data_IF_993848184099
#
_entry.id   IF_993848184099
#
_cell.length_a   1.000
_cell.length_b   1.000
_cell.length_c   1.000
_cell.angle_alpha   90.00
_cell.angle_beta   90.00
_cell.angle_gamma   90.00
#
_symmetry.space_group_name_H-M   'P 1'
#
loop_
_entity.id
_entity.type
_entity.pdbx_description
1 polymer ?
#
# COMPACT_ATOMS: atom_id res chain seq x y z
N UNK A 1 -12.04 16.23 13.39
CA UNK A 1 -12.28 15.64 12.17
C UNK A 1 -10.80 15.25 12.68
N UNK A 2 -10.10 13.76 11.75
CA UNK A 2 -9.23 13.21 11.86
C UNK A 2 -7.78 13.82 10.83
N UNK A 3 -7.22 14.24 10.94
CA UNK A 3 -6.17 14.97 10.13
C UNK A 3 -5.03 14.18 9.77
N UNK A 4 -4.74 14.20 8.61
CA UNK A 4 -3.18 13.45 8.06
C UNK A 4 -2.17 14.77 7.79
N UNK A 5 -0.97 14.04 7.16
CA UNK A 5 0.39 15.48 6.77
C UNK A 5 0.89 14.68 5.29
N UNK A 6 0.72 15.63 4.63
CA UNK A 6 1.35 15.16 3.71
C UNK A 6 3.11 15.97 3.50
N UNK A 7 4.23 14.56 3.02
CA UNK A 7 5.07 15.04 3.16
C UNK A 7 5.82 14.88 1.84
N UNK A 8 7.13 15.29 1.18
CA UNK A 8 7.60 15.28 0.05
C UNK A 8 8.87 15.08 0.18
N UNK A 9 9.19 14.17 -0.46
CA UNK A 9 10.55 13.55 -0.94
C UNK A 9 10.89 13.57 -2.05
N UNK A 10 12.31 13.85 -2.52
CA UNK A 10 12.99 14.09 -3.53
C UNK A 10 14.18 12.94 -3.85
N UNK A 11 13.77 11.80 -4.79
CA UNK A 11 15.06 11.29 -5.30
C UNK A 11 15.61 11.70 -6.58
N UNK A 12 16.80 11.71 -6.56
CA UNK A 12 17.67 12.33 -7.60
C UNK A 12 18.07 10.71 -8.35
N UNK A 13 17.71 10.43 -9.55
CA UNK A 13 18.59 9.48 -9.96
C UNK A 13 19.11 10.02 -11.79
N UNK A 14 20.00 9.19 -12.13
CA UNK A 14 20.32 9.23 -13.75
C UNK A 14 19.83 8.40 -14.63
N UNK A 15 19.31 7.20 -14.09
CA UNK A 15 18.39 6.77 -14.78
C UNK A 15 17.02 6.92 -14.88
N UNK A 16 16.69 7.92 -14.37
CA UNK A 16 15.00 8.53 -14.92
C UNK A 16 15.25 9.55 -16.00
N UNK A 17 14.81 9.15 -17.27
CA UNK A 17 15.00 9.45 -18.77
C UNK A 17 14.24 10.59 -18.96
N UNK A 18 13.17 10.96 -18.34
CA UNK A 18 12.30 11.64 -18.33
C UNK A 18 12.18 13.14 -17.26
N UNK A 19 12.26 14.08 -18.13
CA UNK A 19 12.74 15.55 -17.52
C UNK A 19 11.38 15.89 -16.31
N UNK A 20 9.78 15.37 -16.86
CA UNK A 20 9.46 15.66 -15.93
C UNK A 20 9.42 14.98 -14.61
N UNK A 21 10.56 13.72 -14.49
CA UNK A 21 10.43 12.66 -13.37
C UNK A 21 9.15 11.76 -13.09
N UNK A 22 9.29 10.97 -11.96
CA UNK A 22 8.32 9.91 -11.80
C UNK A 22 7.95 10.73 -10.56
N UNK A 23 6.51 10.66 -10.22
CA UNK A 23 5.83 10.83 -8.99
C UNK A 23 4.97 9.79 -8.08
N UNK A 24 5.16 9.19 -7.33
CA UNK A 24 4.22 8.18 -6.56
C UNK A 24 3.70 9.11 -5.64
N UNK A 25 2.31 8.91 -4.87
CA UNK A 25 1.44 8.84 -3.91
C UNK A 25 2.21 7.44 -3.29
N UNK A 26 2.63 7.01 -1.72
CA UNK A 26 2.81 6.67 -0.84
C UNK A 26 1.86 6.58 0.59
N UNK A 27 1.42 5.04 0.81
CA UNK A 27 0.42 5.10 1.30
C UNK A 27 0.69 3.95 2.45
N UNK A 28 0.66 4.56 3.83
CA UNK A 28 1.06 3.64 4.94
C UNK A 28 0.28 3.24 5.94
N UNK A 29 -0.47 2.33 7.05
CA UNK A 29 -0.88 2.76 8.31
C UNK A 29 -1.88 3.55 8.39
N UNK A 30 -2.79 2.95 7.45
CA UNK A 30 -4.34 3.73 7.31
C UNK A 30 -5.15 2.92 8.76
N UNK A 31 -4.93 1.77 8.66
CA UNK A 31 -5.24 1.19 9.73
C UNK A 31 -7.09 1.37 9.98
N UNK A 32 -7.75 1.36 8.57
CA UNK A 32 -9.24 1.91 8.51
C UNK A 32 -9.38 2.89 8.84
N UNK A 33 -8.41 4.19 8.76
CA UNK A 33 -8.90 5.35 9.46
C UNK A 33 -9.38 6.14 8.26
N UNK A 34 -10.74 6.79 8.29
CA UNK A 34 -11.41 7.63 7.33
C UNK A 34 -11.32 8.74 7.43
N UNK A 35 -10.95 9.93 6.21
CA UNK A 35 -10.56 11.48 6.40
C UNK A 35 -11.25 12.16 5.45
N UNK A 36 -12.92 12.40 6.24
CA UNK A 36 -13.75 12.46 5.51
C UNK A 36 -14.58 11.11 5.06
N UNK A 37 -16.11 11.40 4.45
CA UNK A 37 -16.76 10.47 3.79
C UNK A 37 -16.05 9.59 2.87
N UNK A 38 -16.46 8.57 2.90
CA UNK A 38 -15.43 7.50 1.64
C UNK A 38 -13.72 7.79 1.25
N UNK A 39 -13.47 8.39 2.41
CA UNK A 39 -11.74 8.99 2.33
C UNK A 39 -11.15 10.29 1.57
N UNK A 40 -12.77 10.75 0.90
CA UNK A 40 -12.75 12.03 -0.01
C UNK A 40 -11.67 12.84 -0.10
N UNK A 41 -11.42 13.50 1.26
CA UNK A 41 -10.38 14.30 1.47
C UNK A 41 -8.81 13.49 0.97
N UNK A 42 -8.59 12.31 1.57
CA UNK A 42 -7.35 11.47 0.90
C UNK A 42 -7.41 11.29 -0.71
N UNK A 43 -8.55 11.14 -0.70
CA UNK A 43 -8.31 10.57 -3.03
C UNK A 43 -8.11 12.47 -3.17
N UNK A 44 -8.96 13.35 -2.87
CA UNK A 44 -8.69 14.66 -3.74
C UNK A 44 -7.22 15.21 -3.34
N UNK A 45 -5.70 14.61 -2.06
CA UNK A 45 -5.14 15.30 -2.01
C UNK A 45 -4.47 14.42 -3.33
N UNK A 46 -4.68 13.41 -2.93
CA UNK A 46 -3.52 12.41 -4.20
C UNK A 46 -4.03 12.70 -5.61
N UNK A 47 -4.84 13.13 -6.00
CA UNK A 47 -5.69 13.90 -7.49
C UNK A 47 -4.80 15.04 -7.82
N UNK A 48 -4.86 16.02 -6.47
CA UNK A 48 -3.96 16.87 -6.65
C UNK A 48 -2.76 16.86 -7.34
N UNK A 49 -2.07 15.95 -6.72
CA UNK A 49 -0.63 15.41 -7.08
C UNK A 49 -0.03 14.97 -8.34
N UNK A 50 -1.57 14.74 -8.81
CA UNK A 50 -1.13 13.75 -10.32
C UNK A 50 -0.27 12.87 -10.22
N UNK A 51 -0.26 11.73 -9.62
CA UNK A 51 1.37 10.66 -9.68
C UNK A 51 0.66 9.64 -10.53
N UNK A 52 1.90 9.17 -11.17
CA UNK A 52 1.73 8.13 -11.96
C UNK A 52 1.70 6.77 -11.55
N UNK A 53 1.71 6.67 -10.20
CA UNK A 53 1.28 5.51 -9.51
C UNK A 53 1.42 5.53 -7.89
N UNK A 54 0.44 4.51 -7.58
CA UNK A 54 0.12 4.68 -6.31
C UNK A 54 0.81 3.04 -5.54
N UNK A 55 1.95 3.20 -4.13
CA UNK A 55 2.25 2.74 -3.66
C UNK A 55 1.68 2.22 -1.92
N UNK A 56 1.30 1.15 -1.87
CA UNK A 56 0.90 0.99 -0.24
C UNK A 56 1.71 -0.09 0.07
N UNK A 57 2.38 0.86 1.36
CA UNK A 57 2.97 0.47 2.14
C UNK A 57 2.41 -0.09 3.33
N UNK A 58 1.84 -1.05 3.51
CA UNK A 58 0.54 -1.88 4.30
C UNK A 58 0.09 -0.79 5.20
N UNK A 59 -0.25 -2.19 6.27
CA UNK A 59 -1.13 -1.57 7.66
C UNK A 59 -2.43 -0.73 7.00
N UNK A 60 -3.06 -1.42 5.81
CA UNK A 60 -4.25 -0.20 5.14
C UNK A 60 -5.43 -0.65 6.36
N UNK A 61 -5.13 -1.81 6.79
CA UNK A 61 -6.53 -2.52 7.97
C UNK A 61 -5.86 -3.41 8.94
N UNK A 62 -6.89 -3.43 10.26
CA UNK A 62 -6.78 -3.68 11.18
C UNK A 62 -6.81 -5.35 11.30
N UNK A 63 -5.99 -6.18 11.83
CA UNK A 63 -6.53 -7.38 11.68
C UNK A 63 -7.58 -7.83 12.36
N UNK A 64 -7.89 -7.31 13.76
CA UNK A 64 -9.49 -7.75 14.54
C UNK A 64 -10.51 -6.99 14.12
N UNK A 65 -10.51 -5.86 12.95
CA UNK A 65 -11.68 -4.91 12.81
C UNK A 65 -12.06 -5.00 11.29
N UNK A 66 -13.26 -5.91 10.96
CA UNK A 66 -13.93 -5.93 10.03
C UNK A 66 -14.45 -4.35 8.77
N UNK A 67 -14.26 -3.53 9.51
CA UNK A 67 -15.26 -2.54 9.23
C UNK A 67 -14.08 -1.36 8.44
N UNK A 68 -12.66 -1.67 8.60
CA UNK A 68 -11.34 -1.99 7.79
C UNK A 68 -11.18 -1.92 7.05
N UNK A 69 -11.49 -3.23 6.55
CA UNK A 69 -11.66 -4.30 5.49
C UNK A 69 -12.06 -3.29 3.76
N UNK A 70 -13.46 -3.15 4.34
CA UNK A 70 -14.52 -2.23 3.73
C UNK A 70 -14.15 -0.43 3.66
N UNK A 71 -13.36 0.02 4.50
CA UNK A 71 -12.86 1.52 4.44
C UNK A 71 -11.64 1.49 3.66
N UNK A 72 -10.61 0.27 3.45
CA UNK A 72 -9.33 0.33 3.00
C UNK A 72 -10.20 -0.04 1.29
N UNK A 73 -11.00 -1.29 1.42
CA UNK A 73 -11.36 -1.65 -0.33
C UNK A 73 -11.99 -0.19 -0.74
N UNK A 74 -13.24 0.19 -0.32
CA UNK A 74 -13.62 1.82 -1.09
C UNK A 74 -12.86 2.62 -1.95
N UNK A 75 -11.24 2.96 -0.77
CA UNK A 75 -10.95 4.19 -1.40
C UNK A 75 -9.58 3.24 -2.25
N UNK A 76 -9.18 2.35 -1.90
CA UNK A 76 -8.24 2.05 -3.18
C UNK A 76 -9.08 0.85 -4.78
N UNK A 77 -10.17 1.11 -4.46
CA UNK A 77 -10.89 0.56 -5.78
C UNK A 77 -11.12 2.00 -6.39
N UNK A 78 -11.41 2.96 -5.77
CA UNK A 78 -11.61 4.45 -6.75
C UNK A 78 -10.10 4.64 -7.00
N UNK A 79 -9.26 4.35 -6.22
CA UNK A 79 -7.54 4.88 -6.61
C UNK A 79 -7.26 4.01 -7.99
N UNK A 80 -7.93 3.00 -7.68
CA UNK A 80 -7.45 2.11 -9.31
C UNK A 80 -8.10 2.12 -10.36
N UNK A 81 -9.24 3.10 -10.45
CA UNK A 81 -9.87 3.75 -11.19
C UNK A 81 -8.73 4.93 -12.30
N UNK A 82 -7.86 5.21 -11.69
CA UNK A 82 -7.31 6.37 -12.27
C UNK A 82 -6.25 6.27 -12.01
N UNK A 83 -5.37 5.02 -11.29
CA UNK A 83 -3.91 5.06 -11.21
C UNK A 83 -3.75 3.71 -11.15
N UNK A 84 -2.59 2.84 -11.50
CA UNK A 84 -2.16 1.71 -11.19
C UNK A 84 -1.18 2.01 -9.52
N UNK A 85 -2.06 0.64 -9.32
CA UNK A 85 -1.45 0.96 -7.40
C UNK A 85 -0.97 -0.50 -7.07
N UNK A 86 0.21 -1.14 -6.59
CA UNK A 86 0.81 -1.60 -5.97
C UNK A 86 0.85 -1.74 -4.36
N UNK A 87 0.56 -3.04 -3.94
CA UNK A 87 0.35 -2.77 -2.41
C UNK A 87 1.03 -3.77 -2.31
N UNK A 88 1.89 -3.36 -1.09
CA UNK A 88 3.21 -4.28 -0.51
C UNK A 88 2.01 -4.76 0.75
N UNK A 89 2.26 -5.46 1.99
CA UNK A 89 1.67 -6.52 3.22
C UNK A 89 2.21 -5.79 3.91
N UNK A 90 1.42 -5.23 5.25
CA UNK A 90 1.88 -4.86 6.39
C UNK A 90 1.97 -6.38 7.76
N UNK A 91 1.95 -5.72 8.55
CA UNK A 91 2.21 -7.06 9.25
C UNK A 91 0.56 -7.75 9.92
N UNK A 92 -0.40 -6.49 9.80
CA UNK A 92 -1.97 -6.71 9.89
C UNK A 92 -2.23 -7.47 8.87
N UNK A 93 -2.04 -6.90 7.25
CA UNK A 93 -2.56 -8.12 5.94
C UNK A 93 -1.83 -9.48 6.37
N UNK A 94 -0.53 -9.57 6.64
CA UNK A 94 0.62 -10.64 6.47
C UNK A 94 -0.04 -11.74 7.63
N UNK A 95 -0.56 -11.41 8.84
CA UNK A 95 -0.92 -12.09 9.86
C UNK A 95 -2.09 -12.59 9.45
N UNK A 96 -3.38 -11.88 8.59
CA UNK A 96 -4.14 -12.68 7.74
C UNK A 96 -4.18 -13.46 7.07
N UNK A 97 -3.39 -12.61 6.24
CA UNK A 97 -2.72 -13.89 5.27
C UNK A 97 -1.78 -15.54 5.10
N UNK A 98 -1.82 -14.90 6.49
CA UNK A 98 -1.08 -16.37 7.01
C UNK A 98 -1.83 -17.47 7.87
N UNK A 99 -3.32 -16.88 8.31
CA UNK A 99 -3.92 -17.52 8.96
C UNK A 99 -4.99 -18.60 8.09
N UNK A 100 -5.26 -19.60 8.52
CA UNK A 100 -6.29 -20.48 8.20
C UNK A 100 -7.82 -19.59 8.12
N UNK A 101 -8.50 -19.60 6.78
CA UNK A 101 -9.81 -18.72 6.44
C UNK A 101 -10.76 -20.03 7.63
N UNK A 102 -10.55 -21.39 6.82
CA UNK A 102 -11.48 -22.12 7.99
C UNK A 102 -11.26 -22.22 9.05
N UNK A 103 -10.78 -21.90 9.66
CA UNK A 103 -10.33 -21.73 10.89
C UNK A 103 -10.77 -20.26 11.54
N UNK A 104 -10.55 -18.87 11.07
CA UNK A 104 -10.86 -17.77 11.02
C UNK A 104 -11.86 -16.91 10.15
N UNK A 105 -12.94 -16.50 10.78
CA UNK A 105 -13.58 -15.90 9.81
C UNK A 105 -12.73 -14.25 9.29
N UNK A 106 -12.27 -13.91 9.81
CA UNK A 106 -11.38 -12.17 9.72
C UNK A 106 -10.00 -12.60 8.58
N UNK A 107 -9.78 -14.30 8.38
CA UNK A 107 -9.14 -14.28 7.67
C UNK A 107 -9.75 -14.87 6.27
N UNK A 108 -10.72 -15.11 6.77
CA UNK A 108 -11.89 -15.06 5.56
C UNK A 108 -12.18 -14.29 4.34
N UNK A 109 -12.28 -13.33 5.21
CA UNK A 109 -12.79 -11.84 4.88
C UNK A 109 -11.65 -11.09 4.63
N UNK A 110 -11.05 -11.41 5.02
CA UNK A 110 -9.47 -10.79 4.34
C UNK A 110 -9.08 -11.80 2.63
N UNK A 111 -9.53 -12.95 2.46
CA UNK A 111 -8.96 -13.80 1.27
C UNK A 111 -10.24 -12.70 -0.13
N UNK A 112 -11.41 -12.47 0.52
CA UNK A 112 -12.39 -11.43 -0.20
C UNK A 112 -12.38 -10.91 -0.41
N UNK A 113 -11.17 -10.06 0.80
CA UNK A 113 -10.59 -8.46 -0.13
C UNK A 113 -9.87 -8.30 -0.88
N UNK A 114 -9.12 -9.05 -0.92
CA UNK A 114 -7.74 -9.46 -1.76
C UNK A 114 -8.53 -9.49 -3.24
N UNK A 115 -9.18 -10.97 -3.03
CA UNK A 115 -9.94 -10.78 -4.50
C UNK A 115 -10.65 -10.00 -5.53
N UNK A 116 -11.29 -9.04 -4.33
CA UNK A 116 -12.24 -7.98 -4.71
C UNK A 116 -10.75 -6.79 -5.62
N UNK A 117 -9.71 -6.54 -4.30
CA UNK A 117 -8.61 -5.84 -4.94
C UNK A 117 -8.04 -6.09 -6.43
N UNK A 118 -7.58 -7.21 -6.43
CA UNK A 118 -7.20 -8.24 -7.59
C UNK A 118 -7.92 -8.01 -8.75
N UNK A 119 -9.39 -7.84 -8.42
CA UNK A 119 -10.18 -8.06 -9.41
C UNK A 119 -10.21 -6.28 -10.23
N UNK A 120 -10.25 -5.85 -9.19
CA UNK A 120 -10.34 -4.28 -9.53
C UNK A 120 -9.03 -3.37 -10.17
N UNK A 121 -7.95 -4.18 -10.33
CA UNK A 121 -6.72 -3.97 -10.78
C UNK A 121 -5.81 -3.71 -10.20
N UNK A 122 -5.85 -3.93 -8.83
CA UNK A 122 -4.33 -3.60 -7.89
C UNK A 122 -3.90 -4.62 -7.68
N UNK A 123 -2.47 -4.54 -7.93
CA UNK A 123 -1.24 -5.44 -7.84
C UNK A 123 -0.55 -5.75 -6.40
N UNK A 124 -1.09 -7.29 -6.13
CA UNK A 124 -0.82 -7.22 -4.46
C UNK A 124 0.07 -7.91 -4.35
N UNK A 125 1.32 -7.44 -3.80
CA UNK A 125 2.95 -8.39 -3.94
C UNK A 125 2.95 -9.31 -2.99
N UNK A 126 3.11 -9.92 -3.07
CA UNK A 126 3.46 -11.47 -1.86
C UNK A 126 5.33 -11.45 -2.32
N UNK A 127 5.94 -11.22 -1.62
CA UNK A 127 7.24 -11.48 -2.36
C UNK A 127 7.63 -11.63 -3.79
N UNK A 128 6.57 -10.52 -4.37
CA UNK A 128 6.72 -10.43 -5.64
C UNK A 128 7.24 -9.04 -6.18
N UNK A 129 7.73 -9.15 -7.75
CA UNK A 129 7.77 -8.18 -8.33
C UNK A 129 7.04 -7.87 -9.75
N UNK A 130 6.78 -6.61 -9.99
CA UNK A 130 6.04 -6.37 -11.11
C UNK A 130 7.18 -5.18 -11.72
N UNK A 131 6.80 -5.01 -13.46
CA UNK A 131 7.16 -3.64 -14.20
C UNK A 131 6.13 -2.72 -13.87
N UNK A 132 6.47 -1.23 -13.97
CA UNK A 132 5.90 0.11 -14.05
C UNK A 132 6.27 0.92 -15.18
N UNK A 133 5.68 0.91 -16.41
CA UNK A 133 6.45 1.97 -17.38
C UNK A 133 5.52 2.90 -17.07
N UNK A 134 6.61 4.00 -16.84
CA UNK A 134 5.89 5.84 -17.17
C UNK A 134 6.95 6.19 -18.12
N UNK A 135 6.46 6.78 -19.02
CA UNK A 135 6.83 7.22 -20.53
C UNK A 135 7.51 6.13 -21.33
N UNK A 136 8.89 7.11 -20.88
CA UNK A 136 10.01 6.56 -21.39
C UNK A 136 10.95 5.45 -20.36
N UNK A 137 10.60 5.44 -18.71
CA UNK A 137 11.19 4.68 -17.97
C UNK A 137 10.39 3.72 -17.84
N UNK A 138 11.10 2.45 -17.41
CA UNK A 138 10.71 0.89 -17.02
C UNK A 138 11.34 0.76 -15.15
N UNK A 139 10.33 0.73 -14.72
CA UNK A 139 10.73 0.83 -12.91
C UNK A 139 10.46 -0.72 -12.65
N UNK A 140 10.64 -0.94 -11.45
CA UNK A 140 10.30 -2.14 -11.05
C UNK A 140 9.95 -1.83 -9.81
N UNK A 141 8.93 -2.44 -9.41
CA UNK A 141 7.74 -2.02 -7.96
C UNK A 141 8.36 -3.97 -7.66
N UNK A 142 8.90 -3.95 -6.17
CA UNK A 142 8.50 -5.00 -5.51
C UNK A 142 8.19 -4.81 -3.79
N UNK A 143 7.30 -5.88 -3.85
CA UNK A 143 6.14 -5.91 -2.53
C UNK A 143 7.67 -7.38 -1.79
N UNK A 144 7.69 -6.81 -0.46
CA UNK A 144 8.54 -7.58 0.60
C UNK A 144 7.62 -7.70 2.19
N UNK A 145 7.47 -9.08 2.44
CA UNK A 145 6.82 -9.74 3.41
C UNK A 145 8.01 -9.90 4.50
N UNK A 146 8.38 -8.77 5.41
CA UNK A 146 8.52 -9.16 6.15
C UNK A 146 8.37 -9.22 7.59
N UNK A 147 8.05 -10.27 8.69
CA UNK A 147 8.21 -10.97 9.51
C UNK A 147 8.30 -10.12 10.81
N UNK A 148 7.31 -9.81 11.40
CA UNK A 148 7.63 -8.94 12.49
C UNK A 148 8.63 -9.34 13.54
N UNK A 149 9.77 -10.31 13.35
CA UNK A 149 10.55 -11.12 14.43
C UNK A 149 11.83 -10.64 13.70
N UNK A 150 11.65 -10.56 12.03
CA UNK A 150 13.25 -9.78 11.57
C UNK A 150 12.73 -8.47 11.45
N UNK A 151 12.26 -7.66 11.56
CA UNK A 151 11.82 -6.65 12.46
C UNK A 151 12.63 -6.03 13.43
N UNK A 152 12.30 -6.82 14.45
CA UNK A 152 12.89 -6.96 16.06
C UNK A 152 14.41 -6.86 15.77
N UNK A 153 15.02 -8.08 14.80
CA UNK A 153 16.28 -8.21 14.64
C UNK A 153 17.35 -7.01 14.30
N UNK A 154 16.79 -6.28 13.41
CA UNK A 154 17.32 -5.10 12.67
C UNK A 154 17.18 -3.90 13.62
N UNK A 155 17.00 -4.20 14.71
CA UNK A 155 17.02 -2.22 16.11
C UNK A 155 17.88 -2.87 16.98
N UNK A 156 18.71 -3.97 16.27
CA UNK A 156 20.11 -3.85 17.08
C UNK A 156 21.08 -3.41 16.53
N UNK A 157 21.63 -1.91 17.23
CA UNK A 157 22.14 -0.69 16.81
C UNK A 157 24.00 -1.83 16.39
N UNK A 158 24.69 -1.54 15.30
CA UNK A 158 25.87 -1.53 15.27
C UNK A 158 26.56 -1.04 16.37
N UNK A 159 27.12 -2.00 17.07
CA UNK A 159 28.15 -1.78 18.47
C UNK A 159 29.03 -1.41 17.26
N UNK A 160 29.65 0.27 17.46
CA UNK A 160 30.95 0.83 17.50
C UNK A 160 31.94 -0.10 18.12
N UNK A 161 33.02 -0.35 17.62
CA UNK A 161 34.38 -0.79 18.41
C UNK A 161 35.46 0.08 17.92
#
# INVERSE_FOLDING_TARGET
MKRFKTVHYTIHSNKIKDARGIRFAVLADLHGMEFGPDNRKLSETIHRYRPDGILIAGDMVVRNDSASLKTASSLLRSLAQQYPVYYALGNHEYKLYRTDPQENCMAARYQEYEKELKTAGIHILHNESCSLQVGKNSLTVCGLEVPLILSLIHISEPTRH
#
